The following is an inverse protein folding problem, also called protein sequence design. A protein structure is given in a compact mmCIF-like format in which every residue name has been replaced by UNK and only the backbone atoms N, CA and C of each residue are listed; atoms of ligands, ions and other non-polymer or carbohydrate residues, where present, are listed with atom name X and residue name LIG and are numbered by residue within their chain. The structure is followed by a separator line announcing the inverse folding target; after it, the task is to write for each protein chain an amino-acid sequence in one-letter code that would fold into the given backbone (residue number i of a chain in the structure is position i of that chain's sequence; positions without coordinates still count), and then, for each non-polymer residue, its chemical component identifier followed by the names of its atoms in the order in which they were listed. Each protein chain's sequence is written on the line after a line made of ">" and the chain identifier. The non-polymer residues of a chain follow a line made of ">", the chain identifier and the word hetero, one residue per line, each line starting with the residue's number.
data_IF_224394290792
#
_entry.id   IF_224394290792
#
_cell.length_a   1.000
_cell.length_b   1.000
_cell.length_c   1.000
_cell.angle_alpha   90.00
_cell.angle_beta   90.00
_cell.angle_gamma   90.00
#
_symmetry.space_group_name_H-M   'P 1'
#
loop_
_entity.id
_entity.type
_entity.pdbx_description
1 polymer ?
#
# COMPACT_ATOMS: atom_id res chain seq x y z
N UNK A 1 -14.15 -0.32 12.07
CA UNK A 1 -13.65 -0.33 10.87
C UNK A 1 -14.60 -1.77 9.82
N UNK A 2 -15.25 -1.08 9.34
CA UNK A 2 -15.70 -2.04 8.79
C UNK A 2 -14.95 -2.84 7.35
N UNK A 3 -15.27 -4.37 6.96
CA UNK A 3 -14.15 -4.83 5.88
C UNK A 3 -14.74 -4.58 4.52
N UNK A 4 -15.86 -4.11 4.16
CA UNK A 4 -16.13 -3.03 3.03
C UNK A 4 -15.51 -1.78 2.81
N UNK A 5 -14.98 -1.31 4.12
CA UNK A 5 -14.01 0.29 3.35
C UNK A 5 -12.88 -0.27 3.24
N UNK A 6 -12.05 -0.92 3.98
CA UNK A 6 -11.41 -1.84 3.60
C UNK A 6 -10.99 -2.52 2.43
N UNK A 7 -11.73 -2.88 2.04
CA UNK A 7 -11.91 -3.66 0.05
C UNK A 7 -12.14 -2.61 -0.66
N UNK A 8 -12.64 -1.45 -0.12
CA UNK A 8 -12.85 -0.24 -1.46
C UNK A 8 -11.59 0.27 -1.61
N UNK A 9 -10.87 0.43 -0.20
CA UNK A 9 -9.38 0.88 -0.53
C UNK A 9 -8.47 0.07 -0.91
N UNK A 10 -8.63 -1.73 -0.52
CA UNK A 10 -8.02 -1.96 -1.47
C UNK A 10 -7.97 -2.33 -2.73
N UNK A 11 -9.25 -2.12 -3.39
CA UNK A 11 -9.56 -2.37 -4.71
C UNK A 11 -9.33 -1.03 -5.43
N UNK A 12 -9.56 0.27 -4.95
CA UNK A 12 -8.82 1.58 -5.47
C UNK A 12 -7.38 1.49 -5.60
N UNK A 13 -6.46 0.89 -4.55
CA UNK A 13 -5.20 0.90 -4.88
C UNK A 13 -4.72 -0.47 -5.67
N UNK A 14 -5.78 -1.09 -6.04
CA UNK A 14 -5.21 -2.14 -7.12
C UNK A 14 -4.66 -3.07 -6.19
N UNK A 15 -5.38 -3.64 -5.27
CA UNK A 15 -4.66 -4.68 -4.52
C UNK A 15 -5.84 -5.93 -4.92
N UNK A 16 -5.30 -6.49 -5.93
CA UNK A 16 -6.20 -7.74 -6.25
C UNK A 16 -6.12 -8.88 -5.20
N UNK A 17 -7.33 -10.07 -5.49
CA UNK A 17 -7.35 -10.90 -4.44
C UNK A 17 -8.38 -10.62 -3.40
N UNK A 18 -8.32 -9.66 -2.90
CA UNK A 18 -8.80 -9.22 -1.45
C UNK A 18 -10.26 -9.79 -0.86
N UNK A 19 -11.05 -10.26 -2.07
CA UNK A 19 -12.42 -11.59 -1.43
C UNK A 19 -12.17 -12.46 -0.48
N UNK A 20 -11.10 -12.90 -0.93
CA UNK A 20 -11.07 -14.41 0.09
C UNK A 20 -10.11 -14.01 1.37
N UNK A 21 -9.11 -12.50 1.68
CA UNK A 21 -8.73 -12.48 2.47
C UNK A 21 -9.19 -12.29 3.81
N UNK A 22 -8.88 -12.53 4.96
CA UNK A 22 -9.29 -12.21 6.04
C UNK A 22 -8.53 -11.28 6.53
N UNK A 23 -9.58 -10.05 7.95
CA UNK A 23 -9.57 -8.56 7.77
C UNK A 23 -8.02 -8.82 7.57
N UNK A 24 -7.18 -9.23 8.66
CA UNK A 24 -5.78 -8.73 9.19
C UNK A 24 -5.03 -8.77 7.97
N UNK A 25 -5.38 -10.00 7.01
CA UNK A 25 -4.15 -9.94 5.85
C UNK A 25 -4.67 -9.06 5.09
N UNK A 26 -6.19 -8.57 4.36
CA UNK A 26 -6.09 -7.23 3.99
C UNK A 26 -5.80 -5.75 4.84
N UNK A 27 -5.68 -5.70 5.69
CA UNK A 27 -5.38 -4.76 6.78
C UNK A 27 -3.30 -4.60 6.35
N UNK A 28 -3.33 -5.68 6.74
CA UNK A 28 -1.85 -5.54 6.26
C UNK A 28 -0.81 -5.36 4.66
N UNK A 29 -2.39 -6.60 3.55
CA UNK A 29 -1.87 -5.34 2.07
C UNK A 29 -1.68 -4.05 1.89
N UNK A 30 -3.12 -3.24 2.59
CA UNK A 30 -2.98 -1.89 2.26
C UNK A 30 -1.99 -1.30 2.81
N UNK A 31 -1.73 -2.03 3.88
CA UNK A 31 -0.99 -1.23 5.01
C UNK A 31 0.59 -1.30 4.18
N UNK A 32 0.75 -2.55 4.25
CA UNK A 32 2.10 -2.64 2.89
C UNK A 32 2.33 -1.84 1.74
N UNK A 33 0.94 -1.72 0.58
CA UNK A 33 1.00 -1.07 -0.26
C UNK A 33 0.83 0.71 0.11
N UNK A 34 0.67 1.15 1.48
CA UNK A 34 0.49 2.31 1.70
C UNK A 34 1.90 2.62 1.87
N UNK A 35 2.49 2.03 2.86
CA UNK A 35 3.92 1.86 2.82
C UNK A 35 4.82 1.99 2.08
N UNK A 36 4.74 0.81 1.02
CA UNK A 36 5.46 0.93 0.01
C UNK A 36 5.03 1.97 -1.51
N UNK A 37 4.41 3.15 -0.86
CA UNK A 37 3.71 3.72 -1.92
C UNK A 37 4.00 5.06 -1.47
N UNK A 38 4.32 5.44 -0.10
CA UNK A 38 4.74 6.79 0.30
C UNK A 38 6.25 6.41 0.74
N UNK A 39 6.96 5.31 0.27
CA UNK A 39 8.23 5.35 0.54
C UNK A 39 8.80 5.32 -0.74
N UNK A 40 8.47 6.09 -2.17
CA UNK A 40 9.99 6.02 -2.38
C UNK A 40 11.05 6.21 -1.30
N UNK A 41 12.30 4.98 -1.89
CA UNK A 41 13.55 5.94 -1.22
C UNK A 41 13.73 7.31 -1.91
N UNK A 42 13.96 8.29 -1.44
CA UNK A 42 14.86 9.20 -2.29
C UNK A 42 16.18 8.64 -2.96
N UNK A 43 16.14 7.64 -3.63
CA UNK A 43 17.25 7.56 -4.33
C UNK A 43 17.54 8.88 -5.77
N UNK A 44 17.27 9.90 -5.29
CA UNK A 44 18.31 10.92 -6.67
C UNK A 44 19.07 11.67 -5.76
N UNK A 45 19.82 11.49 -4.87
CA UNK A 45 21.16 12.44 -4.93
C UNK A 45 22.01 12.31 -6.36
N UNK A 46 21.79 13.38 -7.24
CA UNK A 46 23.40 13.88 -7.59
C UNK A 46 23.60 14.41 -6.59
N UNK A 47 25.13 13.84 -5.79
CA UNK A 47 26.33 14.19 -6.16
C UNK A 47 26.24 15.72 -6.22
N UNK A 48 26.97 15.98 -4.96
CA UNK A 48 28.38 17.04 -5.09
C UNK A 48 28.91 17.68 -6.56
N UNK A 49 28.95 18.95 -6.51
CA UNK A 49 30.41 19.16 -7.64
C UNK A 49 29.86 20.06 -8.88
N UNK A 50 29.65 20.94 -8.77
CA UNK A 50 30.49 22.04 -9.82
C UNK A 50 29.98 24.08 -9.87
#
# INVERSE_FOLDING_TARGET
>A
MKLDELKGVASSMGITGTTKMRKSDLVEAIKARQAGGSSAPAAAAPAVTA
#
